data_IF_154208554939
#
_entry.id   IF_154208554939
#
_cell.length_a   1.000
_cell.length_b   1.000
_cell.length_c   1.000
_cell.angle_alpha   90.00
_cell.angle_beta   90.00
_cell.angle_gamma   90.00
#
_symmetry.space_group_name_H-M   'P 1'
#
loop_
_entity.id
_entity.type
_entity.pdbx_description
1 polymer ?
#
# COMPACT_ATOMS: atom_id res chain seq x y z
N UNK A 1 -1.20 0.74 45.66
CA UNK A 1 -1.68 0.26 44.29
C UNK A 1 -2.52 0.64 43.75
N UNK A 2 -3.61 1.13 43.45
CA UNK A 2 -4.52 1.93 42.90
C UNK A 2 -3.54 2.70 41.45
N UNK A 3 -2.83 3.55 42.37
CA UNK A 3 -1.62 4.30 41.53
C UNK A 3 -0.79 3.17 39.90
N UNK A 4 -0.33 2.57 40.80
CA UNK A 4 0.36 1.68 39.50
C UNK A 4 -0.41 0.58 38.35
N UNK A 5 -2.01 0.03 39.26
CA UNK A 5 -2.61 -0.15 38.23
C UNK A 5 -3.44 0.99 37.21
N UNK A 6 -3.71 1.89 37.80
CA UNK A 6 -3.79 3.29 36.98
C UNK A 6 -2.78 3.36 35.94
N UNK A 7 -1.32 3.53 36.31
CA UNK A 7 -0.62 3.45 34.92
C UNK A 7 -0.40 2.85 34.25
N UNK A 8 -0.55 1.51 34.55
CA UNK A 8 -0.66 -0.12 33.61
C UNK A 8 -1.48 0.08 32.89
N UNK A 9 -2.76 0.58 32.84
CA UNK A 9 -3.70 0.68 32.19
C UNK A 9 -3.88 1.84 31.22
N UNK A 10 -3.12 3.26 31.52
CA UNK A 10 -2.57 3.86 30.94
C UNK A 10 -1.61 3.58 29.52
N UNK A 11 -0.55 2.95 30.08
CA UNK A 11 0.34 2.84 29.39
C UNK A 11 -0.32 1.06 28.31
N UNK A 12 -0.83 0.67 28.60
CA UNK A 12 -1.24 -0.69 27.89
C UNK A 12 -2.43 0.04 26.99
N UNK A 13 -3.00 0.81 27.30
CA UNK A 13 -4.01 2.08 26.33
C UNK A 13 -3.12 2.76 25.17
N UNK A 14 -2.14 3.34 25.51
CA UNK A 14 -1.26 3.92 24.63
C UNK A 14 -1.06 3.19 23.96
N UNK A 15 -0.41 2.06 24.24
CA UNK A 15 0.52 0.99 23.58
C UNK A 15 -0.25 0.21 22.32
N UNK A 16 -1.71 -0.26 22.59
CA UNK A 16 -2.70 -0.34 21.70
C UNK A 16 -2.97 0.69 21.15
N UNK A 17 -3.55 2.20 21.35
CA UNK A 17 -3.77 3.05 20.24
C UNK A 17 -2.62 3.23 18.84
N UNK A 18 -0.82 3.44 19.80
CA UNK A 18 0.03 3.34 18.85
C UNK A 18 0.72 2.53 17.57
N UNK A 19 -0.51 1.25 18.47
CA UNK A 19 -0.08 0.15 16.97
C UNK A 19 -1.67 0.05 16.11
N UNK A 20 -2.08 0.89 16.51
CA UNK A 20 -3.23 1.32 15.46
C UNK A 20 -3.15 2.23 14.38
N UNK A 21 -1.89 2.82 14.87
CA UNK A 21 -1.75 4.11 13.91
C UNK A 21 -0.50 4.04 12.63
N UNK A 22 -0.23 2.66 12.30
CA UNK A 22 1.01 2.95 11.78
C UNK A 22 0.51 1.71 10.46
N UNK A 23 -0.17 1.99 9.58
CA UNK A 23 0.12 1.77 8.13
C UNK A 23 -0.63 2.78 7.85
N UNK A 24 0.13 3.27 7.34
CA UNK A 24 0.38 4.04 6.01
C UNK A 24 0.29 2.95 4.71
N UNK A 25 -0.88 2.50 4.83
CA UNK A 25 -1.00 1.26 3.61
C UNK A 25 -1.29 1.81 2.56
N UNK A 26 -0.30 1.74 1.36
CA UNK A 26 -0.64 2.82 -0.51
C UNK A 26 -1.66 2.30 -0.96
N UNK A 27 -2.27 3.05 -1.47
CA UNK A 27 -3.49 3.20 -2.05
C UNK A 27 -3.61 1.47 -2.90
N UNK A 28 -4.57 0.57 -2.99
CA UNK A 28 -4.82 -0.56 -3.79
C UNK A 28 -4.67 -0.67 -5.16
N UNK A 29 -4.36 0.34 -5.68
CA UNK A 29 -4.43 0.58 -6.96
C UNK A 29 -2.66 0.86 -7.64
N UNK A 30 -1.80 0.96 -6.24
CA UNK A 30 -0.54 0.91 -6.28
C UNK A 30 -0.05 -0.81 -6.25
N UNK A 31 -0.99 -1.47 -6.49
CA UNK A 31 -0.50 -2.67 -6.20
C UNK A 31 -1.11 -4.06 -7.72
N UNK A 32 -0.40 -4.42 -8.01
CA UNK A 32 -0.72 -5.45 -9.26
C UNK A 32 -1.97 -6.46 -8.95
N UNK A 33 -2.54 -6.59 -9.82
CA UNK A 33 -4.11 -7.28 -9.25
C UNK A 33 -3.68 -8.98 -9.72
N UNK A 34 -3.92 -9.85 -9.42
CA UNK A 34 -3.68 -11.06 -9.52
C UNK A 34 -4.00 -11.53 -11.09
N UNK A 35 -2.89 -12.03 -11.02
CA UNK A 35 -3.10 -12.57 -13.10
C UNK A 35 -4.48 -13.39 -13.47
N UNK A 36 -5.39 -12.58 -14.44
CA UNK A 36 -6.40 -13.16 -14.99
C UNK A 36 -5.92 -14.16 -15.74
N UNK A 37 -5.96 -15.94 -15.53
CA UNK A 37 -6.05 -16.84 -16.71
C UNK A 37 -6.58 -16.38 -18.36
N UNK A 38 -7.64 -16.20 -18.01
CA UNK A 38 -8.51 -15.60 -19.32
C UNK A 38 -8.08 -14.42 -19.94
N UNK A 39 -6.99 -13.46 -19.37
CA UNK A 39 -6.74 -12.53 -19.65
C UNK A 39 -6.76 -12.38 -21.36
N UNK A 40 -6.94 -11.98 -22.08
CA UNK A 40 -7.09 -11.69 -23.90
C UNK A 40 -6.25 -10.23 -24.07
N UNK A 41 -6.14 -9.51 -23.54
CA UNK A 41 -5.97 -7.69 -23.16
C UNK A 41 -4.33 -7.80 -23.30
N UNK A 42 -3.99 -6.93 -23.59
CA UNK A 42 -2.22 -6.77 -23.56
C UNK A 42 -2.35 -5.14 -23.30
N UNK A 43 -3.57 -4.70 -22.58
CA UNK A 43 -3.28 -3.28 -21.87
C UNK A 43 -1.96 -2.99 -21.16
N UNK A 44 -1.54 -1.64 -21.06
CA UNK A 44 -0.11 -1.39 -20.15
C UNK A 44 -0.53 -0.28 -18.88
N UNK A 45 -0.34 -0.67 -17.70
CA UNK A 45 -0.34 -0.44 -16.60
C UNK A 45 0.98 -0.39 -16.17
N UNK A 46 1.16 1.12 -15.08
CA UNK A 46 2.27 1.07 -13.99
C UNK A 46 2.05 0.45 -12.90
N UNK A 47 2.68 -0.36 -11.70
CA UNK A 47 2.45 -0.85 -10.35
C UNK A 47 3.76 -0.40 -9.70
N UNK A 48 3.86 -0.22 -8.66
CA UNK A 48 4.51 -0.14 -7.70
C UNK A 48 4.79 -1.54 -7.40
N UNK A 49 6.69 -1.86 -7.70
CA UNK A 49 7.04 -3.18 -7.62
C UNK A 49 7.56 -3.22 -6.16
N UNK A 50 7.10 -3.84 -5.12
CA UNK A 50 7.42 -3.50 -3.56
C UNK A 50 9.47 -4.25 -3.89
N UNK A 51 9.80 -5.34 -4.33
CA UNK A 51 10.81 -6.43 -4.08
C UNK A 51 11.66 -5.52 -5.06
N UNK A 52 11.12 -4.13 -5.98
CA UNK A 52 12.53 -3.20 -6.40
C UNK A 52 12.42 -1.83 -5.96
N UNK A 53 11.20 -1.50 -4.93
CA UNK A 53 10.99 -0.07 -4.78
C UNK A 53 10.75 1.06 -5.97
N UNK A 54 9.92 0.43 -6.89
CA UNK A 54 9.84 1.05 -8.08
C UNK A 54 8.62 0.78 -8.58
N UNK A 55 8.40 1.90 -8.92
CA UNK A 55 6.69 1.79 -10.37
C UNK A 55 7.20 1.02 -12.01
N UNK A 56 6.66 -0.11 -12.05
CA UNK A 56 6.95 -0.61 -13.35
C UNK A 56 5.41 -0.87 -13.89
N UNK A 57 6.19 -1.36 -15.41
CA UNK A 57 5.18 -1.27 -16.64
C UNK A 57 4.80 -2.88 -16.53
N UNK A 58 3.65 -2.79 -16.26
CA UNK A 58 2.43 -4.49 -16.43
C UNK A 58 2.25 -3.91 -17.67
N UNK A 59 1.65 -5.23 -18.37
CA UNK A 59 0.79 -5.78 -19.84
C UNK A 59 -0.09 -7.39 -19.33
N UNK A 60 -1.23 -6.71 -19.45
CA UNK A 60 -2.13 -7.84 -19.16
C UNK A 60 -3.94 -6.91 -19.23
N UNK A 61 -4.73 -7.35 -18.12
CA UNK A 61 -6.07 -7.07 -18.02
C UNK A 61 -6.29 -6.15 -16.58
N UNK A 62 -6.73 -4.82 -16.78
CA UNK A 62 -6.71 -4.43 -15.12
C UNK A 62 -8.44 -3.48 -15.25
N UNK A 63 -9.29 -3.85 -13.92
CA UNK A 63 -10.05 -2.46 -14.18
C UNK A 63 -9.38 -1.10 -14.61
N UNK A 64 -10.60 -0.32 -14.45
CA UNK A 64 -10.69 1.33 -14.92
C UNK A 64 -9.61 2.00 -14.05
N UNK A 65 -9.94 1.81 -12.20
CA UNK A 65 -9.24 2.41 -11.95
C UNK A 65 -7.91 1.54 -10.90
N UNK A 66 -7.61 0.61 -11.65
CA UNK A 66 -6.32 -0.34 -11.00
C UNK A 66 -4.97 0.54 -11.83
N UNK A 67 -4.04 0.63 -11.33
CA UNK A 67 -2.83 1.10 -11.66
C UNK A 67 -3.15 2.53 -12.40
N UNK A 68 -1.75 2.58 -12.87
CA UNK A 68 -2.04 3.99 -13.62
C UNK A 68 -1.22 3.82 -15.26
N UNK A 69 -1.86 5.03 -15.50
CA UNK A 69 -1.07 5.06 -17.29
C UNK A 69 0.41 5.59 -17.18
N UNK A 70 0.55 6.88 -16.34
CA UNK A 70 1.80 7.15 -16.44
C UNK A 70 2.92 7.04 -15.31
N UNK A 71 4.09 7.16 -15.45
CA UNK A 71 4.71 6.82 -14.18
C UNK A 71 5.11 7.66 -13.40
N UNK A 72 5.04 8.64 -13.84
CA UNK A 72 4.86 9.55 -12.76
C UNK A 72 4.25 10.14 -12.14
N UNK A 73 2.77 9.35 -12.59
CA UNK A 73 1.52 9.23 -11.53
C UNK A 73 1.66 8.05 -10.73
N UNK A 74 2.05 6.96 -11.04
CA UNK A 74 2.26 6.01 -10.31
C UNK A 74 3.37 6.20 -9.08
N UNK A 75 4.55 6.82 -9.29
CA UNK A 75 5.61 7.52 -8.47
C UNK A 75 5.04 8.30 -7.27
N UNK A 76 3.98 9.54 -7.87
CA UNK A 76 3.69 10.65 -7.14
C UNK A 76 2.89 9.69 -5.77
N UNK A 77 2.38 8.75 -6.65
CA UNK A 77 0.81 8.36 -5.58
C UNK A 77 1.47 7.00 -4.58
N UNK A 78 2.47 6.47 -4.98
CA UNK A 78 2.89 4.87 -4.40
C UNK A 78 4.71 4.66 -4.11
N UNK A 79 5.27 5.45 -4.71
CA UNK A 79 6.54 5.65 -4.21
C UNK A 79 6.84 6.13 -2.83
N UNK A 80 6.78 5.21 -1.88
CA UNK A 80 7.10 5.95 -0.34
C UNK A 80 8.38 6.57 -0.31
N UNK A 81 8.75 8.07 -0.39
CA UNK A 81 9.30 8.80 -0.49
C UNK A 81 10.26 8.21 1.22
N UNK A 82 10.81 7.44 1.63
CA UNK A 82 11.37 7.07 3.20
C UNK A 82 12.57 8.52 2.84
N UNK A 83 12.35 9.39 4.12
CA UNK A 83 12.99 10.47 4.49
C UNK A 83 13.47 9.83 5.60
#
# INVERSE_FOLDING_TARGET
MQKMLQFICVVSFVILACRASSEEELPERCYQPAEDPRCRANGRRYFFDEDTNACKLFRGCWGQDEGYYDEDDCKRYCEVNTK
#
